data_IF_570535021331
#
_entry.id   IF_570535021331
#
_cell.length_a   1.000
_cell.length_b   1.000
_cell.length_c   1.000
_cell.angle_alpha   90.00
_cell.angle_beta   90.00
_cell.angle_gamma   90.00
#
_symmetry.space_group_name_H-M   'P 1'
#
loop_
_entity.id
_entity.type
_entity.pdbx_description
1 polymer ?
#
# COMPACT_ATOMS: atom_id res chain seq x y z
N UNK A 1 -40.70 -57.38 53.92
CA UNK A 1 -40.32 -56.06 54.37
C UNK A 1 -39.13 -55.77 53.49
N UNK A 2 -39.31 -55.44 52.42
CA UNK A 2 -38.12 -54.76 51.77
C UNK A 2 -38.66 -53.57 50.47
N UNK A 3 -38.87 -52.22 50.46
CA UNK A 3 -39.60 -51.17 49.01
C UNK A 3 -38.26 -51.34 48.27
N UNK A 4 -38.75 -51.38 47.26
CA UNK A 4 -38.26 -50.64 46.24
C UNK A 4 -38.48 -49.72 45.60
N UNK A 5 -37.94 -48.48 46.10
CA UNK A 5 -38.16 -47.48 45.49
C UNK A 5 -37.60 -46.86 43.72
N UNK A 6 -38.74 -46.81 42.87
CA UNK A 6 -38.58 -46.33 41.63
C UNK A 6 -38.35 -45.04 41.43
N UNK A 7 -36.85 -44.26 41.31
CA UNK A 7 -36.86 -43.16 41.63
C UNK A 7 -36.99 -42.79 39.67
N UNK A 8 -37.79 -42.09 39.47
CA UNK A 8 -38.55 -41.57 38.41
C UNK A 8 -37.48 -40.14 37.91
N UNK A 9 -36.12 -40.52 37.15
CA UNK A 9 -35.88 -39.20 36.64
C UNK A 9 -36.59 -38.59 35.24
N UNK A 10 -37.08 -37.57 35.90
CA UNK A 10 -37.63 -36.58 34.88
C UNK A 10 -36.58 -35.64 34.32
N UNK A 11 -36.30 -36.37 33.38
CA UNK A 11 -35.25 -35.36 32.21
C UNK A 11 -35.71 -33.79 31.83
N UNK A 12 -35.46 -33.10 32.07
CA UNK A 12 -36.51 -31.83 31.83
C UNK A 12 -35.08 -31.70 30.39
N UNK A 13 -35.78 -31.40 29.01
CA UNK A 13 -35.36 -31.01 28.26
C UNK A 13 -34.97 -29.15 27.95
N UNK A 14 -34.09 -28.46 28.13
CA UNK A 14 -34.54 -27.19 28.14
C UNK A 14 -33.90 -27.15 26.90
N UNK A 15 -35.19 -27.06 25.81
CA UNK A 15 -35.02 -26.20 24.54
C UNK A 15 -34.26 -25.33 24.56
N UNK A 16 -32.84 -25.51 23.91
CA UNK A 16 -32.07 -24.35 23.32
C UNK A 16 -32.63 -24.22 22.09
N UNK A 17 -33.19 -22.97 22.25
CA UNK A 17 -33.57 -22.19 20.83
C UNK A 17 -32.43 -22.11 19.94
N UNK A 18 -32.29 -23.17 19.19
CA UNK A 18 -31.21 -22.96 18.21
C UNK A 18 -30.96 -22.03 17.36
N UNK A 19 -30.54 -20.63 17.66
CA UNK A 19 -30.36 -19.57 16.34
C UNK A 19 -29.59 -20.37 15.93
N UNK A 20 -29.84 -20.20 14.28
CA UNK A 20 -29.35 -20.33 13.01
C UNK A 20 -28.74 -19.83 13.01
N UNK A 21 -27.37 -20.24 12.72
CA UNK A 21 -26.00 -19.57 12.64
C UNK A 21 -26.41 -19.08 11.24
N UNK A 22 -25.93 -18.18 10.85
CA UNK A 22 -26.05 -17.05 9.52
C UNK A 22 -25.29 -18.24 8.38
N UNK A 23 -25.92 -17.93 7.01
CA UNK A 23 -24.70 -18.34 6.25
C UNK A 23 -23.48 -17.36 5.72
N UNK A 24 -22.58 -17.98 4.77
CA UNK A 24 -22.02 -17.17 4.51
C UNK A 24 -22.07 -15.65 3.45
N UNK A 25 -21.42 -14.94 4.15
CA UNK A 25 -22.10 -14.02 2.94
C UNK A 25 -21.32 -13.66 1.41
N UNK A 26 -22.70 -13.70 0.48
CA UNK A 26 -21.88 -13.48 -0.90
C UNK A 26 -22.01 -11.80 -1.49
N UNK A 27 -20.98 -11.86 -2.11
CA UNK A 27 -21.43 -10.33 -2.44
C UNK A 27 -21.74 -10.25 -4.24
N UNK A 28 -22.37 -11.56 -4.30
CA UNK A 28 -22.69 -11.64 -6.12
C UNK A 28 -21.13 -12.10 -7.03
N UNK A 29 -21.88 -12.03 -8.06
CA UNK A 29 -20.34 -12.32 -8.71
C UNK A 29 -20.12 -11.25 -10.02
N UNK A 30 -20.66 -9.91 -9.75
CA UNK A 30 -20.45 -8.79 -10.22
C UNK A 30 -20.68 -7.91 -9.14
N UNK A 31 -19.78 -6.51 -8.91
CA UNK A 31 -20.29 -5.64 -8.27
C UNK A 31 -19.51 -4.37 -8.04
N UNK A 32 -19.34 -3.17 -7.96
CA UNK A 32 -19.39 -1.72 -7.52
C UNK A 32 -18.84 -1.74 -6.26
N UNK A 33 -17.65 -1.04 -6.05
CA UNK A 33 -17.57 -1.06 -4.59
C UNK A 33 -16.42 0.33 -4.56
N UNK A 34 -16.76 1.33 -3.41
CA UNK A 34 -15.96 2.16 -3.18
C UNK A 34 -15.54 2.13 -1.47
N UNK A 35 -14.38 2.57 -1.40
CA UNK A 35 -13.25 2.77 -0.15
C UNK A 35 -12.58 3.31 0.33
N UNK A 36 -12.11 2.79 1.58
CA UNK A 36 -10.62 3.61 1.63
C UNK A 36 -9.96 2.42 2.10
N UNK A 37 -8.43 2.10 1.73
CA UNK A 37 -7.48 1.30 2.24
C UNK A 37 -7.08 2.12 3.31
N UNK A 38 -6.45 1.70 4.28
CA UNK A 38 -5.14 2.38 5.62
C UNK A 38 -4.58 1.48 5.94
N UNK A 39 -3.61 1.72 5.93
CA UNK A 39 -2.23 0.72 6.57
C UNK A 39 -1.80 2.16 7.54
N UNK A 40 -2.31 1.80 8.97
CA UNK A 40 -2.00 2.59 9.80
C UNK A 40 -0.38 3.15 9.94
N UNK A 41 0.32 2.53 9.87
CA UNK A 41 1.69 2.22 10.07
C UNK A 41 2.54 2.78 9.22
N UNK A 42 2.25 2.86 8.23
CA UNK A 42 2.65 3.28 6.75
C UNK A 42 2.20 4.70 6.36
N UNK A 43 1.03 5.25 7.43
CA UNK A 43 0.32 6.49 7.31
C UNK A 43 -0.21 6.20 5.73
N UNK A 44 -0.33 5.20 5.28
CA UNK A 44 -1.09 5.27 3.94
C UNK A 44 -2.84 5.43 4.18
N UNK A 45 -3.33 6.40 3.42
CA UNK A 45 -4.92 6.68 3.26
C UNK A 45 -5.10 6.31 1.88
N UNK A 46 -5.31 5.47 1.36
CA UNK A 46 -5.84 5.66 -0.32
C UNK A 46 -7.28 5.20 -0.62
N UNK A 47 -7.70 6.22 -0.93
CA UNK A 47 -9.20 6.08 -1.65
C UNK A 47 -9.40 5.03 -2.75
N UNK A 48 -9.83 4.26 -2.99
CA UNK A 48 -10.44 3.92 -4.03
C UNK A 48 -11.61 3.51 -4.57
N UNK A 49 -12.03 3.08 -6.03
CA UNK A 49 -13.10 2.78 -6.41
C UNK A 49 -13.37 1.47 -7.54
N UNK A 50 -13.80 0.34 -6.98
CA UNK A 50 -13.48 -0.57 -8.26
C UNK A 50 -14.63 -1.23 -8.30
N UNK A 51 -14.78 -2.05 -9.60
CA UNK A 51 -15.94 -2.67 -10.60
C UNK A 51 -15.07 -4.11 -11.08
N UNK A 52 -15.80 -5.30 -10.78
CA UNK A 52 -15.68 -6.55 -10.90
C UNK A 52 -16.63 -6.99 -11.85
N UNK A 53 -16.25 -8.08 -12.21
CA UNK A 53 -17.35 -8.98 -13.23
C UNK A 53 -16.35 -10.33 -13.53
N UNK A 54 -16.76 -11.04 -12.63
CA UNK A 54 -16.51 -12.39 -13.04
C UNK A 54 -16.63 -13.47 -14.01
N UNK A 55 -18.17 -13.01 -14.60
CA UNK A 55 -18.47 -13.84 -15.78
C UNK A 55 -17.58 -12.84 -17.25
N UNK A 56 -17.54 -11.86 -16.92
CA UNK A 56 -16.61 -10.78 -18.03
C UNK A 56 -15.23 -11.25 -17.93
N UNK A 57 -15.15 -11.83 -16.89
CA UNK A 57 -13.22 -11.93 -16.38
C UNK A 57 -12.58 -10.52 -16.22
N UNK A 58 -13.31 -9.70 -15.95
CA UNK A 58 -12.69 -8.16 -15.71
C UNK A 58 -12.64 -7.49 -14.51
N UNK A 59 -11.83 -6.92 -14.54
CA UNK A 59 -11.96 -5.50 -13.27
C UNK A 59 -11.31 -4.68 -13.69
N UNK A 60 -11.60 -3.40 -12.99
CA UNK A 60 -11.02 -2.20 -12.99
C UNK A 60 -11.08 -1.52 -11.41
N UNK A 61 -9.94 -0.99 -11.11
CA UNK A 61 -9.77 -0.35 -10.38
C UNK A 61 -8.96 1.62 -10.56
N UNK A 62 -9.82 2.16 -9.71
CA UNK A 62 -9.38 3.45 -9.77
C UNK A 62 -8.79 3.81 -8.43
N UNK A 63 -7.99 4.50 -8.32
CA UNK A 63 -6.94 5.34 -6.91
C UNK A 63 -7.09 6.73 -7.04
N UNK A 64 -7.37 7.28 -6.04
CA UNK A 64 -7.28 8.77 -5.99
C UNK A 64 -8.12 9.36 -7.13
N UNK A 65 -9.14 9.22 -7.19
CA UNK A 65 -10.70 9.63 -8.02
C UNK A 65 -10.15 9.39 -9.05
N UNK A 66 -9.46 8.52 -9.77
CA UNK A 66 -9.08 8.10 -11.02
C UNK A 66 -7.93 8.52 -11.95
N UNK A 67 -6.88 9.36 -10.80
CA UNK A 67 -5.31 9.65 -10.67
C UNK A 67 -4.82 8.11 -11.31
N UNK A 68 -5.12 7.21 -10.85
CA UNK A 68 -4.19 6.08 -11.62
C UNK A 68 -5.66 4.99 -11.56
N UNK A 69 -5.42 4.80 -12.20
CA UNK A 69 -6.45 3.35 -12.68
C UNK A 69 -6.34 1.97 -13.72
N UNK A 70 -5.91 1.09 -12.76
CA UNK A 70 -5.69 -0.42 -13.11
C UNK A 70 -6.69 -1.03 -13.52
N UNK A 71 -6.68 -2.22 -14.55
CA UNK A 71 -7.61 -3.31 -15.54
C UNK A 71 -6.80 -4.48 -15.40
N UNK A 72 -7.29 -5.38 -15.23
CA UNK A 72 -6.91 -6.82 -15.32
C UNK A 72 -8.52 -7.48 -16.17
N UNK A 73 -8.10 -7.72 -17.13
CA UNK A 73 -9.26 -8.21 -18.22
C UNK A 73 -8.65 -9.36 -18.77
N UNK A 74 -8.96 -10.71 -18.05
CA UNK A 74 -8.73 -12.19 -18.00
C UNK A 74 -9.55 -12.79 -19.81
N UNK A 75 -9.89 -11.83 -20.44
CA UNK A 75 -11.15 -12.48 -21.50
C UNK A 75 -9.94 -12.84 -22.86
N UNK A 76 -9.21 -11.74 -23.02
CA UNK A 76 -8.44 -11.84 -23.93
C UNK A 76 -7.22 -11.10 -24.06
N UNK A 77 -5.54 -11.27 -24.37
CA UNK A 77 -5.69 -12.06 -25.38
C UNK A 77 -5.23 -13.79 -24.01
N UNK A 78 -5.27 -14.77 -24.76
CA UNK A 78 -5.22 -16.40 -23.95
C UNK A 78 -4.83 -16.28 -22.59
N UNK A 79 -3.74 -15.24 -22.08
CA UNK A 79 -3.16 -15.19 -20.94
C UNK A 79 -3.95 -14.02 -19.76
N UNK A 80 -4.90 -13.45 -20.48
CA UNK A 80 -4.68 -11.72 -19.75
C UNK A 80 -4.20 -11.08 -20.04
N UNK A 81 -5.11 -9.96 -19.72
CA UNK A 81 -4.04 -8.25 -19.86
C UNK A 81 -3.91 -7.67 -19.07
N UNK A 82 -3.48 -7.01 -18.25
CA UNK A 82 -3.35 -5.75 -17.18
C UNK A 82 -3.11 -4.40 -17.83
N UNK A 83 -3.78 -3.51 -17.38
CA UNK A 83 -3.19 -2.04 -17.78
C UNK A 83 -3.20 -0.98 -16.98
N UNK A 84 -2.35 -0.51 -16.45
CA UNK A 84 -2.18 0.97 -15.79
C UNK A 84 -2.39 2.01 -17.14
N UNK A 85 -3.41 2.94 -16.08
CA UNK A 85 -3.18 4.50 -16.36
C UNK A 85 -2.77 5.56 -15.43
N UNK A 86 -1.84 6.25 -15.66
CA UNK A 86 -1.50 6.94 -14.83
C UNK A 86 -0.76 8.37 -15.54
N UNK A 87 -0.73 9.32 -14.88
CA UNK A 87 -0.18 10.95 -15.20
C UNK A 87 1.56 10.84 -14.93
N UNK A 88 1.69 11.00 -16.12
CA UNK A 88 3.46 10.82 -16.54
C UNK A 88 3.97 12.19 -16.46
N UNK A 89 5.16 12.44 -15.68
CA UNK A 89 6.02 14.23 -16.03
C UNK A 89 7.34 13.21 -16.49
N UNK A 90 7.83 13.89 -17.82
CA UNK A 90 8.70 13.57 -18.14
C UNK A 90 9.72 15.01 -17.99
N UNK A 91 10.99 15.49 -18.97
CA UNK A 91 11.23 16.60 -19.19
C UNK A 91 10.55 17.63 -19.92
N UNK A 92 9.83 17.07 -20.69
CA UNK A 92 9.43 17.39 -21.79
C UNK A 92 7.36 17.97 -21.56
N UNK A 93 7.30 16.64 -20.66
CA UNK A 93 5.61 16.38 -20.47
C UNK A 93 5.34 16.73 -19.22
N UNK A 94 4.21 17.59 -18.66
CA UNK A 94 4.23 17.23 -17.10
C UNK A 94 2.33 16.52 -17.07
N UNK A 95 2.28 15.76 -16.46
CA UNK A 95 1.17 15.21 -15.86
C UNK A 95 0.45 14.65 -17.28
N UNK A 96 1.31 13.87 -18.29
CA UNK A 96 0.21 13.21 -18.96
C UNK A 96 -0.02 12.03 -18.86
N UNK A 97 -1.51 11.83 -19.36
CA UNK A 97 -2.15 11.04 -18.95
C UNK A 97 -1.31 9.80 -19.77
N UNK A 98 -0.77 8.32 -19.54
CA UNK A 98 0.19 7.01 -20.07
C UNK A 98 -1.04 6.01 -19.95
N UNK A 99 -1.03 5.32 -20.80
CA UNK A 99 -1.27 3.94 -20.52
C UNK A 99 0.01 2.55 -21.04
N UNK A 100 0.09 2.29 -19.76
CA UNK A 100 1.01 0.72 -19.85
C UNK A 100 0.35 -0.31 -19.68
N UNK A 101 0.75 -1.43 -20.69
CA UNK A 101 0.20 -2.60 -20.60
C UNK A 101 1.27 -3.68 -20.25
N UNK A 102 1.05 -4.77 -19.41
CA UNK A 102 1.67 -6.21 -19.34
C UNK A 102 0.70 -7.30 -19.50
N UNK A 103 1.11 -7.98 -20.43
CA UNK A 103 0.51 -9.34 -20.67
C UNK A 103 0.78 -10.53 -20.15
N UNK A 104 -0.22 -10.84 -19.72
CA UNK A 104 0.30 -12.54 -18.92
C UNK A 104 0.44 -13.45 -19.50
N UNK A 105 1.61 -14.50 -18.61
CA UNK A 105 1.81 -15.72 -19.45
C UNK A 105 1.51 -16.91 -18.90
N UNK A 106 1.88 -18.09 -19.36
CA UNK A 106 1.43 -19.55 -19.01
C UNK A 106 1.74 -19.26 -17.69
N UNK A 107 2.58 -19.18 -17.20
CA UNK A 107 2.99 -18.91 -15.70
C UNK A 107 2.15 -18.11 -14.73
N UNK A 108 2.04 -17.09 -15.44
CA UNK A 108 1.56 -15.90 -14.57
C UNK A 108 0.14 -14.98 -15.58
N UNK A 109 -0.80 -15.71 -15.31
CA UNK A 109 -1.88 -15.62 -15.79
C UNK A 109 -2.80 -13.94 -14.91
N UNK A 110 -2.84 -12.94 -16.20
CA UNK A 110 -3.88 -11.84 -15.28
C UNK A 110 -5.68 -12.50 -14.84
N UNK A 111 -5.89 -12.34 -14.05
CA UNK A 111 -6.59 -12.84 -13.67
C UNK A 111 -8.02 -11.66 -13.20
N UNK A 112 -9.23 -11.77 -13.10
CA UNK A 112 -9.66 -10.65 -12.07
C UNK A 112 -9.09 -10.52 -11.14
N UNK A 113 -8.99 -9.09 -10.54
CA UNK A 113 -8.63 -8.51 -9.19
C UNK A 113 -9.90 -8.40 -8.48
N UNK A 114 -10.25 -9.04 -6.83
CA UNK A 114 -11.41 -9.03 -6.66
C UNK A 114 -10.75 -7.68 -5.60
N UNK A 115 -11.71 -6.92 -5.21
CA UNK A 115 -11.22 -5.63 -3.80
C UNK A 115 -11.94 -5.79 -2.62
N UNK A 116 -12.80 -7.35 -2.73
CA UNK A 116 -13.58 -7.57 -1.85
C UNK A 116 -12.49 -8.82 -1.17
N UNK A 117 -12.60 -9.41 -0.05
CA UNK A 117 -11.53 -10.57 0.25
C UNK A 117 -12.56 -12.27 -0.11
N UNK A 118 -11.92 -12.80 -0.02
CA UNK A 118 -12.30 -14.55 -0.22
C UNK A 118 -12.78 -14.31 1.47
N UNK A 119 -13.87 -14.94 0.95
CA UNK A 119 -15.08 -15.23 2.52
C UNK A 119 -14.90 -16.79 2.83
N UNK A 120 -14.11 -17.80 1.93
CA UNK A 120 -13.66 -18.87 2.12
C UNK A 120 -13.03 -19.47 3.66
N UNK A 121 -13.57 -19.81 4.45
CA UNK A 121 -12.87 -20.52 5.64
C UNK A 121 -13.74 -19.26 6.82
N UNK A 122 -14.25 -18.16 6.70
CA UNK A 122 -14.93 -17.38 7.64
C UNK A 122 -15.87 -17.82 8.62
N UNK A 123 -15.54 -17.59 9.45
CA UNK A 123 -16.72 -18.22 10.64
C UNK A 123 -17.13 -16.80 11.51
N UNK A 124 -19.24 -17.30 11.79
CA UNK A 124 -19.88 -16.38 11.81
C UNK A 124 -19.36 -15.81 13.48
N UNK A 125 -18.97 -14.80 13.84
CA UNK A 125 -18.15 -14.28 15.17
C UNK A 125 -19.73 -13.79 16.23
N UNK A 126 -19.47 -12.27 15.99
CA UNK A 126 -20.93 -12.17 16.58
C UNK A 126 -21.35 -11.27 16.00
N UNK A 127 -22.74 -10.36 16.36
CA UNK A 127 -23.59 -8.86 15.91
C UNK A 127 -22.81 -8.31 16.70
N UNK A 128 -22.73 -6.84 15.78
CA UNK A 128 -21.78 -5.98 16.74
C UNK A 128 -22.22 -4.71 15.52
N UNK A 129 -22.31 -3.71 16.10
CA UNK A 129 -22.51 -1.85 15.41
C UNK A 129 -21.42 -1.71 14.97
N UNK A 130 -21.07 -1.17 13.60
CA UNK A 130 -20.42 -0.33 12.97
C UNK A 130 -20.73 0.13 11.93
N UNK A 131 -20.38 1.52 12.12
CA UNK A 131 -20.74 2.79 11.50
C UNK A 131 -22.04 3.19 11.86
N UNK A 132 -22.92 2.81 13.14
CA UNK A 132 -24.34 3.13 12.85
C UNK A 132 -24.91 1.78 12.70
N UNK A 133 -24.47 0.75 11.66
CA UNK A 133 -25.32 -0.21 11.32
C UNK A 133 -25.01 -1.29 11.85
N UNK A 134 -25.87 -2.66 12.76
CA UNK A 134 -26.21 -3.61 13.13
C UNK A 134 -24.96 -5.05 11.52
N UNK A 135 -24.17 -5.29 11.74
CA UNK A 135 -23.17 -5.73 11.37
C UNK A 135 -23.06 -7.19 11.75
N UNK A 136 -23.37 -8.57 10.90
CA UNK A 136 -22.78 -9.53 11.34
C UNK A 136 -20.95 -9.10 10.70
N UNK A 137 -20.27 -9.84 12.05
CA UNK A 137 -18.93 -10.18 12.05
C UNK A 137 -18.40 -11.80 12.10
N UNK A 138 -17.64 -11.58 11.04
CA UNK A 138 -17.55 -12.50 10.38
C UNK A 138 -15.80 -12.89 10.59
N UNK A 139 -14.99 -13.76 11.66
CA UNK A 139 -14.23 -14.02 11.06
C UNK A 139 -12.92 -15.41 11.09
N UNK A 140 -12.09 -15.09 9.50
CA UNK A 140 -11.00 -16.24 9.71
C UNK A 140 -9.60 -16.01 10.66
N UNK A 141 -9.29 -17.09 10.50
CA UNK A 141 -8.22 -17.36 11.37
C UNK A 141 -7.11 -18.07 10.87
N UNK A 142 -6.17 -17.58 10.47
CA UNK A 142 -5.21 -18.76 10.17
C UNK A 142 -3.36 -18.69 10.31
N UNK A 143 -3.11 -19.17 10.90
CA UNK A 143 -1.73 -19.92 11.94
C UNK A 143 -1.13 -20.57 10.98
N UNK A 144 0.31 -19.89 10.64
CA UNK A 144 1.40 -20.41 10.05
C UNK A 144 2.98 -20.11 11.03
N UNK A 145 3.03 -21.23 11.57
CA UNK A 145 4.03 -21.94 12.84
C UNK A 145 3.58 -21.49 13.52
N UNK A 146 4.28 -19.73 14.38
CA UNK A 146 3.44 -19.38 15.74
C UNK A 146 2.94 -18.29 15.55
N UNK A 147 2.52 -17.82 14.80
CA UNK A 147 2.08 -16.96 14.18
C UNK A 147 0.34 -16.78 13.57
N UNK A 148 -0.61 -16.00 13.99
CA UNK A 148 -1.90 -15.92 14.15
C UNK A 148 -1.80 -15.00 12.92
N UNK A 149 -2.31 -14.82 12.01
CA UNK A 149 -3.39 -13.91 10.91
C UNK A 149 -5.04 -13.93 11.22
N UNK A 150 -5.23 -12.99 11.45
CA UNK A 150 -6.37 -12.56 11.93
C UNK A 150 -7.01 -12.00 10.41
N UNK A 151 -8.29 -12.34 10.34
CA UNK A 151 -9.01 -11.53 9.00
C UNK A 151 -10.52 -11.22 9.73
N UNK A 152 -10.62 -10.10 9.95
CA UNK A 152 -12.17 -9.89 10.34
C UNK A 152 -12.79 -9.28 9.28
N UNK A 153 -14.28 -8.95 9.09
CA UNK A 153 -15.60 -8.72 8.42
C UNK A 153 -16.02 -8.07 8.54
N UNK A 154 -17.04 -7.37 8.61
CA UNK A 154 -18.30 -6.70 9.45
C UNK A 154 -18.90 -6.70 7.83
N UNK A 155 -20.28 -7.18 7.50
CA UNK A 155 -21.31 -7.12 6.43
C UNK A 155 -22.22 -6.69 7.18
N UNK A 156 -23.50 -5.74 6.72
CA UNK A 156 -24.88 -5.74 6.55
C UNK A 156 -25.56 -6.51 5.81
N UNK A 157 -26.68 -6.10 6.22
CA UNK A 157 -27.70 -6.55 4.85
C UNK A 157 -28.99 -5.88 5.03
N UNK A 158 -29.34 -4.96 3.43
CA UNK A 158 -30.38 -4.35 3.34
C UNK A 158 -31.83 -4.20 4.09
N UNK A 159 -31.91 -3.59 4.47
CA UNK A 159 -33.20 -3.51 5.35
C UNK A 159 -34.29 -3.87 4.95
N UNK A 160 -34.83 -4.69 3.64
CA UNK A 160 -35.77 -5.71 3.11
C UNK A 160 -35.88 -6.89 3.72
N UNK A 161 -35.85 -6.83 5.55
CA UNK A 161 -36.00 -7.70 6.03
C UNK A 161 -35.29 -9.22 6.18
N UNK A 162 -35.27 -9.95 7.14
CA UNK A 162 -34.42 -11.42 7.37
C UNK A 162 -34.92 -12.45 6.58
N UNK A 163 -35.72 -12.01 5.75
CA UNK A 163 -36.25 -13.02 4.81
C UNK A 163 -36.02 -13.05 3.27
N UNK A 164 -34.49 -12.07 2.69
CA UNK A 164 -34.36 -11.92 1.48
C UNK A 164 -33.01 -13.21 1.80
N UNK A 165 -33.43 -14.18 1.20
CA UNK A 165 -32.49 -15.60 1.35
C UNK A 165 -31.98 -15.54 -0.06
N UNK A 166 -30.68 -14.87 -0.48
CA UNK A 166 -30.58 -14.56 -1.70
C UNK A 166 -30.04 -12.96 -2.20
N UNK A 167 -30.04 -11.59 -1.61
CA UNK A 167 -29.40 -10.72 -1.74
C UNK A 167 -28.11 -10.40 -1.21
N UNK A 168 -27.27 -9.75 -2.13
CA UNK A 168 -25.69 -9.95 -1.81
C UNK A 168 -25.67 -8.80 -0.65
N UNK A 169 -25.02 -9.47 0.49
CA UNK A 169 -24.63 -9.12 1.63
C UNK A 169 -23.75 -7.52 1.15
N UNK A 170 -23.46 -6.61 1.94
CA UNK A 170 -23.18 -5.21 1.78
C UNK A 170 -22.24 -5.48 2.72
N UNK A 171 -20.70 -5.23 2.38
CA UNK A 171 -19.31 -5.14 3.03
C UNK A 171 -19.47 -3.10 3.51
N UNK A 172 -19.09 -3.53 4.61
CA UNK A 172 -18.70 -2.09 5.84
C UNK A 172 -17.49 -1.65 6.34
N UNK A 173 -16.52 -2.82 6.52
CA UNK A 173 -15.15 -2.55 7.11
C UNK A 173 -14.56 -4.52 7.37
N UNK A 174 -12.97 -4.45 6.63
CA UNK A 174 -12.15 -5.58 6.79
C UNK A 174 -11.18 -5.19 7.09
N UNK A 175 -11.06 -5.78 8.11
CA UNK A 175 -9.35 -5.69 9.08
C UNK A 175 -8.55 -6.64 8.92
N UNK A 176 -7.39 -7.04 8.26
CA UNK A 176 -6.76 -8.07 8.66
C UNK A 176 -5.63 -7.35 9.47
N UNK A 177 -5.25 -8.22 10.60
CA UNK A 177 -4.39 -8.72 11.49
C UNK A 177 -3.37 -9.27 10.99
N UNK A 178 -2.97 -9.19 10.00
CA UNK A 178 -1.74 -10.44 9.97
C UNK A 178 -0.43 -10.64 10.39
N UNK A 179 0.35 -11.02 10.29
CA UNK A 179 1.29 -10.98 10.68
C UNK A 179 2.67 -11.96 9.55
N UNK A 180 3.53 -10.72 8.63
CA UNK A 180 4.29 -11.28 7.58
C UNK A 180 5.25 -12.65 8.08
N UNK A 181 5.40 -13.56 7.61
CA UNK A 181 5.02 -14.78 7.52
C UNK A 181 6.28 -15.65 8.38
N UNK A 182 7.33 -15.03 8.78
CA UNK A 182 8.58 -15.29 9.69
C UNK A 182 9.05 -15.13 10.78
N UNK A 183 9.28 -13.52 11.04
CA UNK A 183 9.52 -12.95 12.65
C UNK A 183 8.91 -11.89 13.50
N UNK A 184 8.86 -11.88 14.42
CA UNK A 184 8.64 -11.19 15.37
C UNK A 184 8.65 -10.00 15.95
N UNK A 185 8.78 -8.63 15.05
CA UNK A 185 8.68 -7.56 15.57
C UNK A 185 7.47 -6.60 15.40
N UNK A 186 6.22 -7.07 15.18
CA UNK A 186 5.17 -6.49 14.92
C UNK A 186 3.56 -6.60 14.16
N UNK A 187 2.57 -6.84 14.55
CA UNK A 187 1.74 -6.53 13.49
C UNK A 187 1.21 -5.96 12.83
N UNK A 188 1.33 -6.52 11.29
CA UNK A 188 0.49 -5.39 10.17
C UNK A 188 -0.70 -4.99 10.67
N UNK A 189 -1.32 -3.51 10.75
CA UNK A 189 -2.86 -4.09 10.74
C UNK A 189 -3.18 -3.17 9.20
N UNK A 190 -4.13 -3.87 8.75
CA UNK A 190 -4.63 -3.14 6.88
C UNK A 190 -5.96 -3.27 7.16
N UNK A 191 -6.80 -1.87 7.11
CA UNK A 191 -7.80 -1.65 7.25
C UNK A 191 -8.68 -1.53 5.36
N UNK A 192 -10.02 -1.81 5.47
CA UNK A 192 -10.66 -1.39 4.10
C UNK A 192 -12.05 -1.28 4.79
N UNK A 193 -12.08 0.32 4.49
CA UNK A 193 -13.33 0.72 4.75
C UNK A 193 -14.66 1.02 3.33
N UNK A 194 -15.33 0.35 3.77
CA UNK A 194 -16.36 0.47 2.16
C UNK A 194 -17.27 1.40 3.11
N UNK A 195 -17.23 2.35 1.41
CA UNK A 195 -18.40 3.37 1.74
C UNK A 195 -19.32 3.73 0.87
N UNK A 196 -19.29 2.70 -0.65
CA UNK A 196 -20.23 2.18 -1.05
C UNK A 196 -20.34 0.34 -1.65
N UNK A 197 -21.58 0.14 -1.93
CA UNK A 197 -21.63 -0.96 -2.66
C UNK A 197 -22.91 -1.09 -3.28
N UNK A 198 -22.78 -1.47 -4.80
CA UNK A 198 -23.83 -2.02 -5.37
C UNK A 198 -23.16 -3.78 -5.75
N UNK A 199 -24.27 -4.61 -6.40
CA UNK A 199 -23.93 -5.67 -6.93
C UNK A 199 -24.37 -5.09 -8.82
N UNK A 200 -24.42 -4.27 -8.77
CA UNK A 200 -24.28 -3.62 -10.89
C UNK A 200 -23.31 -3.00 -11.03
N UNK A 201 -22.88 -3.50 -12.53
CA UNK A 201 -21.68 -2.89 -12.91
C UNK A 201 -22.31 -2.11 -14.32
N UNK A 202 -21.90 -1.61 -14.74
CA UNK A 202 -21.66 -1.07 -16.27
C UNK A 202 -20.84 -1.86 -17.23
N UNK A 203 -21.46 -2.87 -18.05
CA UNK A 203 -19.93 -3.21 -18.38
C UNK A 203 -19.15 -1.93 -19.02
N UNK A 204 -19.59 -0.83 -19.59
CA UNK A 204 -18.89 0.26 -20.01
C UNK A 204 -17.18 0.50 -19.14
N UNK A 205 -17.44 0.20 -17.94
CA UNK A 205 -16.24 0.35 -17.08
C UNK A 205 -15.20 -0.33 -17.43
N UNK A 206 -15.01 -1.38 -17.96
CA UNK A 206 -13.55 -2.06 -17.99
C UNK A 206 -13.14 -1.80 -19.82
N UNK A 207 -13.64 -0.99 -20.42
CA UNK A 207 -13.32 0.02 -21.55
C UNK A 207 -12.29 0.55 -21.21
N UNK A 208 -11.30 0.53 -21.73
CA UNK A 208 -10.08 1.83 -21.83
C UNK A 208 -10.59 2.99 -22.51
N UNK A 209 -10.13 4.22 -22.04
CA UNK A 209 -10.87 5.81 -22.07
C UNK A 209 -10.39 5.70 -24.58
N UNK A 210 -11.27 6.32 -24.72
CA UNK A 210 -11.22 6.46 -26.70
C UNK A 210 -9.74 7.06 -26.50
N UNK A 211 -9.42 6.52 -27.63
CA UNK A 211 -8.35 7.25 -28.13
C UNK A 211 -6.34 6.79 -27.21
N UNK A 212 -6.67 6.24 -26.04
CA UNK A 212 -5.61 6.12 -25.65
C UNK A 212 -4.85 4.67 -26.48
N UNK A 213 -4.05 4.77 -26.32
CA UNK A 213 -2.54 3.94 -26.76
C UNK A 213 -1.70 3.37 -26.00
N UNK A 214 -1.76 2.26 -25.37
CA UNK A 214 -0.98 1.83 -24.56
C UNK A 214 0.53 1.20 -24.08
N UNK A 215 1.79 1.66 -23.69
CA UNK A 215 2.75 0.71 -24.24
C UNK A 215 3.33 0.42 -23.19
N UNK A 216 4.92 0.03 -23.11
CA UNK A 216 5.19 -0.99 -22.11
C UNK A 216 5.84 0.00 -21.24
N UNK A 217 5.92 -0.71 -20.13
CA UNK A 217 6.12 0.55 -18.78
C UNK A 217 8.09 0.80 -19.19
N UNK A 218 7.73 2.10 -18.48
CA UNK A 218 9.24 2.01 -18.47
C UNK A 218 10.37 1.61 -17.33
N UNK A 219 11.52 1.64 -18.41
CA UNK A 219 12.21 1.27 -17.61
C UNK A 219 12.85 -0.54 -17.39
N UNK A 220 13.81 -1.10 -17.08
CA UNK A 220 14.64 -2.24 -16.79
C UNK A 220 13.44 -2.93 -15.32
N UNK A 221 12.44 -3.64 -14.98
CA UNK A 221 11.49 -3.81 -13.83
C UNK A 221 10.65 -4.93 -13.64
N UNK A 222 10.91 -5.66 -12.87
CA UNK A 222 10.23 -6.23 -11.97
C UNK A 222 9.25 -6.23 -11.42
N UNK A 223 9.28 -4.54 -10.79
CA UNK A 223 7.78 -4.20 -10.38
C UNK A 223 6.57 -3.59 -11.15
N UNK A 224 6.92 -4.06 -12.66
CA UNK A 224 5.54 -3.90 -13.51
C UNK A 224 4.14 -4.36 -13.14
N UNK A 225 4.48 -5.83 -12.56
CA UNK A 225 3.06 -6.14 -12.29
C UNK A 225 2.63 -6.04 -10.62
N UNK A 226 3.61 -5.42 -10.23
CA UNK A 226 2.85 -5.10 -8.74
C UNK A 226 2.27 -3.59 -9.13
N UNK A 227 2.56 -2.97 -10.00
CA UNK A 227 2.07 -1.26 -10.57
C UNK A 227 0.82 -1.71 -10.80
N UNK A 228 1.05 -2.90 -11.99
CA UNK A 228 -0.13 -3.04 -12.68
C UNK A 228 -1.52 -3.81 -11.99
N UNK A 229 -1.18 -4.50 -10.75
CA UNK A 229 -2.38 -4.93 -9.93
C UNK A 229 -2.29 -4.54 -8.27
N UNK A 230 -1.82 -3.34 -7.56
CA UNK A 230 -1.52 -2.46 -6.59
C UNK A 230 -2.26 -3.55 -5.12
N UNK A 231 -3.57 -4.40 -5.97
CA UNK A 231 -4.53 -4.29 -4.91
C UNK A 231 -4.37 -5.85 -4.34
N UNK A 232 -3.85 -6.61 -5.07
CA UNK A 232 -3.60 -8.29 -5.58
C UNK A 232 -2.78 -8.34 -4.26
N UNK A 233 -1.77 -7.84 -3.34
CA UNK A 233 -0.90 -7.54 -2.28
C UNK A 233 -1.82 -7.54 -0.72
N UNK A 234 -2.81 -6.22 -0.78
CA UNK A 234 -3.55 -5.74 -0.37
C UNK A 234 -4.51 -6.95 0.30
N UNK A 235 -5.50 -7.41 -0.64
CA UNK A 235 -6.67 -8.04 -0.07
C UNK A 235 -6.44 -9.44 -0.07
N UNK A 236 -5.06 -10.32 -1.25
CA UNK A 236 -5.03 -11.49 -1.08
C UNK A 236 -4.54 -11.94 -0.71
N UNK A 237 -4.62 -12.92 0.47
CA UNK A 237 -3.82 -14.04 1.52
C UNK A 237 -2.38 -14.54 1.07
N UNK A 238 -2.50 -15.05 -0.38
CA UNK A 238 -1.09 -15.89 -0.55
C UNK A 238 0.02 -14.48 -1.05
N UNK A 239 0.92 -15.35 -0.09
CA UNK A 239 2.34 -14.39 -0.19
C UNK A 239 2.87 -14.16 -2.26
N UNK A 240 2.69 -13.04 -2.52
CA UNK A 240 2.81 -13.23 -3.75
C UNK A 240 4.30 -13.21 -3.70
N UNK A 241 4.86 -14.36 -4.42
CA UNK A 241 6.16 -14.45 -4.86
C UNK A 241 7.03 -13.22 -5.16
N UNK A 242 5.90 -12.25 -5.93
CA UNK A 242 5.94 -10.82 -6.48
C UNK A 242 7.42 -9.84 -5.29
N UNK A 243 6.50 -9.71 -4.36
CA UNK A 243 7.26 -8.77 -2.74
C UNK A 243 8.74 -9.17 -2.80
N UNK A 244 8.95 -10.70 -2.51
CA UNK A 244 9.85 -11.63 -2.12
C UNK A 244 10.91 -11.33 -3.37
N UNK A 245 10.83 -11.66 -4.57
CA UNK A 245 11.50 -11.44 -5.64
C UNK A 245 11.99 -9.76 -5.90
N UNK A 246 10.68 -8.58 -5.70
CA UNK A 246 11.63 -7.58 -5.60
C UNK A 246 12.58 -7.24 -3.95
N UNK A 247 12.21 -8.10 -3.54
CA UNK A 247 13.44 -7.82 -2.18
C UNK A 247 15.00 -8.36 -2.74
N UNK A 248 14.82 -9.65 -3.18
CA UNK A 248 15.99 -10.27 -3.92
C UNK A 248 16.64 -9.17 -5.00
N UNK A 249 16.18 -8.29 -6.02
CA UNK A 249 16.59 -7.66 -6.53
C UNK A 249 16.80 -6.21 -5.67
N UNK A 250 16.25 -5.79 -4.97
CA UNK A 250 16.57 -4.45 -3.84
C UNK A 250 18.55 -5.40 -3.31
N UNK A 251 18.47 -6.15 -2.62
CA UNK A 251 19.47 -6.99 -2.27
C UNK A 251 20.50 -6.91 -3.08
N UNK A 252 20.35 -7.16 -4.38
CA UNK A 252 21.38 -6.90 -5.50
C UNK A 252 22.28 -5.88 -6.13
N UNK A 253 20.69 -5.03 -6.12
CA UNK A 253 21.29 -3.43 -6.10
C UNK A 253 21.94 -2.94 -5.49
N UNK A 254 21.81 -2.93 -4.40
CA UNK A 254 22.12 -2.46 -3.25
C UNK A 254 23.47 -3.22 -2.27
N UNK A 255 24.11 -4.20 -2.91
CA UNK A 255 24.51 -5.30 -2.25
C UNK A 255 25.04 -5.58 -0.83
N UNK A 256 23.06 -5.85 -0.29
CA UNK A 256 22.62 -6.41 0.80
C UNK A 256 22.92 -7.50 1.32
N UNK A 257 23.73 -7.68 2.74
CA UNK A 257 23.91 -8.83 3.08
C UNK A 257 23.63 -8.72 4.87
N UNK A 258 22.62 -9.79 5.24
CA UNK A 258 21.78 -9.72 6.80
C UNK A 258 22.59 -10.66 7.29
N UNK A 259 22.65 -10.57 8.50
CA UNK A 259 24.09 -11.03 9.48
C UNK A 259 23.10 -13.05 9.21
N UNK A 260 22.21 -12.88 9.67
CA UNK A 260 21.43 -13.78 10.30
C UNK A 260 19.79 -14.11 9.80
N UNK A 261 19.57 -14.92 9.63
CA UNK A 261 17.93 -15.38 8.71
C UNK A 261 16.99 -13.86 10.03
N UNK A 262 17.23 -13.93 10.92
CA UNK A 262 16.19 -12.94 11.84
C UNK A 262 16.52 -11.21 11.29
N UNK A 263 18.02 -11.10 10.92
CA UNK A 263 17.84 -9.68 10.13
C UNK A 263 17.06 -9.60 9.07
N UNK A 264 17.39 -10.51 8.08
CA UNK A 264 17.02 -10.91 6.73
C UNK A 264 15.81 -10.22 6.53
N UNK A 265 14.37 -11.14 7.19
CA UNK A 265 13.33 -11.24 6.95
C UNK A 265 12.66 -9.93 8.08
N UNK A 266 13.38 -9.17 8.89
CA UNK A 266 13.22 -8.18 9.71
C UNK A 266 13.02 -6.70 8.57
N UNK A 267 14.25 -7.01 7.57
CA UNK A 267 14.57 -6.51 6.59
C UNK A 267 13.56 -6.46 5.29
N UNK A 268 13.32 -7.44 4.89
CA UNK A 268 12.21 -7.64 4.29
C UNK A 268 11.18 -7.14 4.58
N UNK A 269 10.74 -7.27 5.63
CA UNK A 269 9.21 -6.53 6.20
C UNK A 269 8.78 -5.23 5.94
N UNK A 270 10.66 -4.53 6.60
CA UNK A 270 10.36 -3.24 6.51
C UNK A 270 10.45 -2.64 4.82
N UNK A 271 11.22 -3.63 4.17
CA UNK A 271 11.03 -3.28 2.77
C UNK A 271 9.78 -3.20 1.89
N UNK A 272 9.00 -4.20 2.28
CA UNK A 272 7.61 -4.78 1.73
C UNK A 272 7.04 -3.37 2.37
N UNK A 273 7.03 -3.02 3.34
CA UNK A 273 6.45 -1.85 4.22
C UNK A 273 7.10 -0.35 3.43
N UNK A 274 7.77 0.00 3.32
CA UNK A 274 8.42 0.29 2.03
C UNK A 274 8.34 0.85 0.68
N UNK A 275 7.76 -0.26 0.28
CA UNK A 275 7.56 -0.34 -1.06
C UNK A 275 6.11 -0.05 -1.50
N UNK A 276 4.91 -0.57 -0.33
CA UNK A 276 3.81 -0.06 -0.58
C UNK A 276 4.01 1.43 -0.27
N UNK A 277 4.57 2.29 0.71
CA UNK A 277 4.26 3.44 0.81
C UNK A 277 4.62 4.24 -0.18
N UNK A 278 5.66 3.94 -1.04
CA UNK A 278 6.56 4.75 -2.01
C UNK A 278 5.56 4.63 -3.44
N UNK A 279 4.78 3.39 -4.03
CA UNK A 279 4.11 2.87 -4.67
C UNK A 279 2.41 3.91 -4.09
N UNK A 280 1.97 3.89 -2.80
CA UNK A 280 0.56 4.06 -2.59
C UNK A 280 1.29 6.14 -3.10
N UNK A 281 1.99 6.51 -2.17
CA UNK A 281 2.57 7.87 -2.36
C UNK A 281 2.31 8.13 -3.84
N UNK A 282 3.14 7.82 -4.46
CA UNK A 282 3.34 8.06 -6.13
C UNK A 282 2.20 7.87 -6.63
N UNK A 283 0.84 7.37 -6.51
CA UNK A 283 -0.43 6.93 -6.63
C UNK A 283 -1.45 7.94 -6.40
N UNK A 284 -0.84 8.79 -5.30
CA UNK A 284 -1.24 10.13 -4.62
C UNK A 284 -1.40 11.52 -5.46
N UNK A 285 -0.39 11.37 -6.71
CA UNK A 285 0.10 12.48 -7.97
C UNK A 285 0.60 13.25 -6.85
N UNK A 286 1.54 13.44 -6.30
CA UNK A 286 1.78 14.89 -5.12
C UNK A 286 3.12 15.18 -5.96
N UNK A 287 3.04 16.60 -5.46
CA UNK A 287 4.76 17.41 -5.94
C UNK A 287 5.92 16.81 -6.14
N UNK A 288 5.81 15.54 -5.75
CA UNK A 288 7.13 14.83 -5.91
C UNK A 288 6.96 13.52 -5.79
N UNK A 289 8.13 12.64 -6.13
CA UNK A 289 7.98 11.29 -6.32
C UNK A 289 8.32 10.28 -5.40
N UNK A 290 8.69 9.53 -4.86
CA UNK A 290 9.17 8.35 -4.00
C UNK A 290 9.80 7.35 -4.85
N UNK A 291 11.41 6.93 -4.52
CA UNK A 291 11.89 6.50 -5.10
C UNK A 291 12.06 4.72 -4.26
N UNK A 292 12.09 3.53 -4.77
CA UNK A 292 13.55 2.79 -3.53
C UNK A 292 14.78 2.77 -4.04
N UNK A 293 15.46 2.94 -2.51
CA UNK A 293 16.85 3.67 -2.18
C UNK A 293 17.67 2.87 -1.24
N UNK A 294 18.74 3.14 -1.36
CA UNK A 294 19.51 2.53 -0.26
C UNK A 294 18.60 2.34 1.03
N UNK A 295 17.80 3.07 1.73
CA UNK A 295 16.71 3.53 2.45
C UNK A 295 15.83 2.32 3.48
N UNK A 296 15.33 1.87 2.36
CA UNK A 296 14.08 1.51 1.58
C UNK A 296 13.86 -0.03 2.57
N UNK A 297 15.26 -0.87 3.40
CA UNK A 297 14.69 -1.89 3.99
C UNK A 297 15.02 -1.73 5.76
N UNK A 298 15.23 -0.15 5.87
CA UNK A 298 15.19 0.66 7.39
C UNK A 298 13.93 1.18 7.63
N UNK A 299 13.65 0.71 8.95
CA UNK A 299 12.51 1.06 10.16
C UNK A 299 12.19 2.71 10.29
N UNK A 300 10.86 3.00 10.47
CA UNK A 300 10.41 4.48 10.29
C UNK A 300 11.44 4.82 11.62
N UNK A 301 11.78 4.30 12.73
CA UNK A 301 12.77 4.55 13.85
C UNK A 301 14.08 4.20 13.38
N UNK A 302 14.42 3.85 12.81
CA UNK A 302 16.12 3.72 11.88
C UNK A 302 15.82 5.11 11.16
N UNK A 303 15.76 5.39 10.39
CA UNK A 303 15.36 6.32 9.65
C UNK A 303 14.98 7.89 10.43
N UNK A 304 14.26 8.14 11.42
CA UNK A 304 14.26 8.88 12.61
C UNK A 304 15.82 9.34 13.29
N UNK A 305 16.72 8.30 13.64
CA UNK A 305 17.82 8.22 14.29
C UNK A 305 18.85 8.68 13.01
N UNK A 306 18.40 9.02 11.77
CA UNK A 306 18.95 8.99 10.51
C UNK A 306 19.39 10.50 10.24
N UNK A 307 18.22 11.49 10.54
CA UNK A 307 18.08 12.72 10.43
C UNK A 307 18.53 13.64 11.08
N UNK A 308 19.74 13.22 12.10
CA UNK A 308 20.25 14.30 12.62
C UNK A 308 19.87 15.43 12.87
N UNK A 309 18.63 15.87 13.06
CA UNK A 309 18.30 16.77 13.65
C UNK A 309 18.06 17.14 15.27
N UNK A 310 19.48 18.18 15.58
CA UNK A 310 19.66 18.15 17.30
C UNK A 310 19.16 19.90 17.23
N UNK A 311 18.02 19.97 18.03
CA UNK A 311 17.94 21.58 18.45
C UNK A 311 18.40 21.77 19.19
N UNK A 312 19.40 22.94 19.36
CA UNK A 312 19.94 24.11 20.24
C UNK A 312 19.50 24.32 21.11
N UNK A 313 19.06 24.06 22.05
CA UNK A 313 18.72 25.58 23.22
C UNK A 313 19.47 26.87 23.45
N UNK A 314 21.35 26.52 23.34
CA UNK A 314 22.00 27.66 23.13
C UNK A 314 22.04 28.56 21.67
N UNK A 315 22.35 30.16 22.15
CA UNK A 315 22.54 30.89 20.91
C UNK A 315 24.10 29.90 20.17
N UNK A 316 23.63 30.71 19.00
CA UNK A 316 24.98 29.39 18.00
C UNK A 316 25.65 30.59 18.16
N UNK A 317 25.85 32.11 18.42
CA UNK A 317 27.01 32.91 18.47
C UNK A 317 27.12 33.27 17.08
N UNK A 318 26.11 32.83 15.88
CA UNK A 318 26.33 33.12 14.88
C UNK A 318 26.13 34.67 14.33
N UNK A 319 27.46 35.64 13.17
CA UNK A 319 27.13 36.52 13.15
C UNK A 319 25.55 36.78 12.21
N UNK A 320 24.86 38.10 12.45
CA UNK A 320 24.04 38.23 12.02
C UNK A 320 24.09 38.46 10.57
N UNK A 321 22.93 37.79 9.63
CA UNK A 321 23.65 38.62 8.07
C UNK A 321 23.02 39.78 7.40
N UNK A 322 23.99 40.28 6.93
CA UNK A 322 24.42 41.90 6.92
C UNK A 322 23.65 42.57 5.78
N UNK A 323 21.78 42.01 5.82
CA UNK A 323 21.01 42.22 4.92
C UNK A 323 21.23 43.81 3.76
N UNK A 324 21.35 44.71 4.46
CA UNK A 324 21.76 46.45 4.53
C UNK A 324 22.94 46.19 3.35
N UNK A 325 23.67 45.04 3.14
CA UNK A 325 24.97 45.23 2.45
C UNK A 325 24.30 44.46 0.58
N UNK A 326 23.47 44.34 1.20
CA UNK A 326 22.76 43.35 -0.43
C UNK A 326 21.09 43.96 -0.55
N UNK A 327 20.86 44.85 -0.09
CA UNK A 327 19.96 45.88 -0.63
C UNK A 327 19.32 46.26 -1.79
N UNK A 328 18.82 45.91 -2.82
CA UNK A 328 18.92 45.99 -4.26
C UNK A 328 19.36 44.89 -4.74
N UNK A 329 20.21 44.27 -4.54
CA UNK A 329 20.14 43.08 -5.07
C UNK A 329 19.14 42.41 -6.29
N UNK A 330 19.85 42.25 -7.66
CA UNK A 330 18.35 42.05 -8.12
C UNK A 330 18.79 40.05 -8.28
N UNK A 331 18.42 39.32 -8.01
CA UNK A 331 18.34 37.83 -7.94
C UNK A 331 17.77 37.20 -9.27
N UNK A 332 18.54 35.89 -9.75
CA UNK A 332 18.22 35.44 -11.26
C UNK A 332 17.16 34.58 -10.72
N UNK A 333 16.51 34.59 -11.84
CA UNK A 333 14.72 33.27 -11.61
C UNK A 333 15.37 32.14 -11.19
N UNK A 334 16.49 31.63 -11.34
CA UNK A 334 16.86 30.52 -11.01
C UNK A 334 18.60 30.70 -10.75
N UNK A 335 19.11 29.54 -9.67
CA UNK A 335 20.64 29.75 -9.86
C UNK A 335 21.04 28.25 -9.29
N UNK A 336 21.86 27.82 -9.30
CA UNK A 336 22.45 26.03 -9.40
C UNK A 336 23.98 26.00 -9.46
N UNK A 337 24.17 26.73 -8.53
CA UNK A 337 25.84 26.37 -7.72
C UNK A 337 26.91 25.25 -8.50
N UNK A 338 26.25 24.11 -9.05
CA UNK A 338 26.88 22.99 -9.29
C UNK A 338 27.14 23.43 -10.75
N UNK A 339 26.23 24.25 -11.46
CA UNK A 339 27.11 24.57 -12.73
C UNK A 339 28.09 25.31 -12.94
N UNK A 340 28.50 26.04 -11.58
CA UNK A 340 29.87 27.21 -11.35
C UNK A 340 30.88 26.48 -10.38
N UNK A 341 30.43 24.92 -10.79
CA UNK A 341 31.78 24.00 -9.74
C UNK A 341 31.99 24.46 -8.25
N UNK A 342 30.80 25.25 -7.58
CA UNK A 342 30.87 25.44 -5.94
C UNK A 342 30.17 24.38 -5.35
N UNK A 343 30.06 23.45 -6.02
CA UNK A 343 29.79 22.38 -4.91
C UNK A 343 30.49 20.59 -5.35
N UNK A 344 31.09 20.20 -4.46
CA UNK A 344 31.61 18.90 -4.22
C UNK A 344 30.62 17.70 -4.56
N UNK A 345 30.70 16.73 -4.89
CA UNK A 345 30.14 15.48 -5.38
C UNK A 345 29.47 15.17 -3.87
N UNK A 346 28.37 14.29 -4.51
CA UNK A 346 27.14 14.34 -2.97
C UNK A 346 28.33 13.14 -2.50
N UNK A 347 28.16 13.23 -0.73
CA UNK A 347 28.86 11.93 0.50
C UNK A 347 28.02 11.53 1.23
N UNK A 348 28.06 10.35 1.24
CA UNK A 348 27.05 9.94 2.63
C UNK A 348 28.02 9.72 3.91
N UNK A 349 26.78 10.38 4.81
CA UNK A 349 26.90 10.42 6.25
C UNK A 349 26.25 8.98 6.97
N UNK A 350 26.02 7.99 6.43
CA UNK A 350 26.04 6.70 7.10
C UNK A 350 24.18 6.82 7.76
N UNK A 351 24.81 5.47 8.95
CA UNK A 351 24.43 6.43 10.15
C UNK A 351 24.81 6.87 11.14
N UNK A 352 25.25 8.11 11.12
CA UNK A 352 26.33 8.51 12.07
C UNK A 352 25.18 9.53 12.70
N UNK A 353 24.12 10.05 11.72
CA UNK A 353 23.32 11.38 12.03
C UNK A 353 24.14 12.93 11.86
N UNK A 354 25.34 12.95 11.19
CA UNK A 354 26.84 14.03 11.13
C UNK A 354 26.20 14.71 9.76
N UNK A 355 24.47 14.99 9.51
CA UNK A 355 23.99 15.74 8.36
C UNK A 355 24.54 17.32 8.56
N UNK A 356 24.95 17.83 9.88
CA UNK A 356 24.91 19.16 10.16
C UNK A 356 26.90 19.47 10.13
N UNK A 357 27.73 18.44 10.06
CA UNK A 357 28.78 18.74 9.68
C UNK A 357 29.32 18.67 8.03
N UNK A 358 27.99 18.19 7.33
CA UNK A 358 28.36 18.02 5.61
C UNK A 358 27.66 19.23 5.21
N UNK A 359 26.66 19.89 6.15
CA UNK A 359 26.10 20.79 5.39
C UNK A 359 27.61 22.10 5.59
N UNK A 360 27.60 22.24 6.76
CA UNK A 360 28.75 22.87 7.41
C UNK A 360 30.05 22.92 6.06
N UNK A 361 30.21 21.99 5.89
CA UNK A 361 31.94 21.71 4.90
C UNK A 361 30.91 21.91 3.91
N UNK A 362 30.07 21.59 3.72
CA UNK A 362 29.52 21.99 1.67
C UNK A 362 29.44 23.73 1.35
N UNK A 363 28.71 24.02 2.56
CA UNK A 363 28.95 25.58 2.36
C UNK A 363 30.29 26.37 2.64
N UNK A 364 31.27 25.79 3.18
CA UNK A 364 32.78 26.52 3.32
C UNK A 364 33.17 25.88 1.98
N UNK A 365 33.40 24.92 1.85
CA UNK A 365 34.08 23.85 0.29
C UNK A 365 33.63 25.55 -0.37
N UNK A 366 32.20 25.16 -0.77
CA UNK A 366 31.86 26.55 -2.11
C UNK A 366 32.34 27.83 -2.06
N UNK A 367 32.33 28.36 -0.61
CA UNK A 367 32.46 29.61 -0.78
C UNK A 367 33.75 30.03 -0.55
N UNK A 368 34.87 28.78 -0.05
CA UNK A 368 36.36 29.04 -0.95
C UNK A 368 36.72 28.72 -2.05
N UNK A 369 35.95 27.99 -3.16
CA UNK A 369 35.96 27.79 -3.92
C UNK A 369 35.57 28.93 -5.36
N UNK A 370 34.28 29.43 -4.67
CA UNK A 370 34.32 31.05 -5.21
C UNK A 370 35.27 32.36 -5.19
N UNK A 371 35.65 32.09 -3.77
CA UNK A 371 36.78 33.36 -3.35
C UNK A 371 38.16 32.77 -4.03
N UNK A 372 38.35 31.94 -4.03
CA UNK A 372 39.74 31.31 -4.57
C UNK A 372 39.73 32.33 -6.57
N UNK A 373 38.62 31.36 -7.00
CA UNK A 373 38.20 31.81 -8.49
C UNK A 373 38.37 33.50 -8.66
N UNK A 374 37.80 33.97 -7.71
CA UNK A 374 37.93 35.55 -8.10
C UNK A 374 38.89 35.79 -7.87
N UNK A 375 40.25 35.21 -7.25
CA UNK A 375 41.66 35.51 -6.89
C UNK A 375 42.00 35.41 -8.84
N UNK A 376 41.85 34.79 -9.68
CA UNK A 376 42.68 33.99 -10.38
C UNK A 376 42.39 34.73 -11.97
N UNK A 377 41.06 35.73 -12.17
CA UNK A 377 40.40 36.14 -12.87
C UNK A 377 41.25 37.78 -12.83
N UNK A 378 42.18 38.25 -11.82
CA UNK A 378 43.07 39.79 -12.06
C UNK A 378 44.08 39.05 -12.10
#
# INVERSE_FOLDING_TARGET
>A
MRLYIAAVLLWAVIASEGKAVPSLPHFGSSYHVKGVISLPYAEIKEPFQAWFDLAAKSSRIDYYHGQVSTYQLGAEPQWGVAYKISPETTETEQNVMKCFQTNGTADEAVTTQASLPDVQGFQFLRMEYFGGSLCEVWQNVTTVGHKKNTYTLWVTHSERGANSKGDPATPLHYEMMGYNTLLGSHYDKYLVDYKEFSPHVDPKAFSLPEGMSCGGFPGPGVEHHMLANPMKDLIHTSASGQSEHMFNHFKDKFQRQYSDEREHEKRQHAFIHNLRYVHSTNRAGLPFSLALNSLSDRTMSELATMRGRKRGKTPNRGLPFPSKLYQGVNLPESLDWRLYGAVTPVKDQAICGSCWSFATTGTVEGALFLKQRSARTD
#
